data_IF_987602216450
#
_entry.id   IF_987602216450
#
_cell.length_a   1.000
_cell.length_b   1.000
_cell.length_c   1.000
_cell.angle_alpha   90.00
_cell.angle_beta   90.00
_cell.angle_gamma   90.00
#
_symmetry.space_group_name_H-M   'P 1'
#
loop_
_entity.id
_entity.type
_entity.pdbx_description
1 polymer ?
#
# COMPACT_ATOMS: atom_id res chain seq x y z
N UNK A 1 -20.95 28.38 2.91
CA UNK A 1 -20.12 27.83 3.50
C UNK A 1 -19.09 26.97 3.09
N UNK A 2 -18.94 26.85 1.84
CA UNK A 2 -17.26 26.33 1.58
C UNK A 2 -16.25 26.75 1.61
N UNK A 3 -16.29 27.91 1.99
CA UNK A 3 -14.88 29.27 2.35
C UNK A 3 -14.43 28.95 3.77
N UNK A 4 -15.12 28.48 4.54
CA UNK A 4 -14.96 28.19 6.00
C UNK A 4 -13.61 27.23 6.27
N UNK A 5 -13.69 26.26 5.44
CA UNK A 5 -12.33 25.22 5.32
C UNK A 5 -11.64 25.14 4.34
N UNK A 6 -10.72 25.69 3.71
CA UNK A 6 -10.27 25.69 2.51
C UNK A 6 -9.66 24.34 2.07
N UNK A 7 -9.42 23.51 3.34
CA UNK A 7 -8.60 22.15 3.46
C UNK A 7 -9.73 20.69 3.00
N UNK A 8 -10.57 21.02 3.37
CA UNK A 8 -11.78 20.08 2.73
C UNK A 8 -11.82 20.40 1.21
N UNK A 9 -11.62 21.03 0.67
CA UNK A 9 -11.36 21.08 -0.86
C UNK A 9 -11.18 19.44 -1.47
N UNK A 10 -12.18 18.99 -2.02
CA UNK A 10 -11.27 17.64 -2.84
C UNK A 10 -10.40 17.92 -3.28
N UNK A 11 -9.53 17.08 -3.42
CA UNK A 11 -8.19 16.78 -4.61
C UNK A 11 -8.72 16.54 -5.41
N UNK A 12 -8.21 17.17 -6.45
CA UNK A 12 -8.53 16.83 -7.89
C UNK A 12 -7.28 16.06 -8.58
N UNK A 13 -6.26 16.12 -7.97
CA UNK A 13 -4.77 15.45 -7.91
C UNK A 13 -4.46 14.38 -8.41
N UNK A 14 -4.49 13.79 -9.09
CA UNK A 14 -4.46 12.47 -9.72
C UNK A 14 -3.06 11.94 -8.70
N UNK A 15 -3.38 10.62 -8.83
CA UNK A 15 -2.13 9.69 -7.92
C UNK A 15 -0.58 10.16 -8.30
N UNK A 16 0.20 10.32 -7.95
CA UNK A 16 1.52 10.49 -8.58
C UNK A 16 2.09 9.42 -8.91
N UNK A 17 2.29 9.70 -9.99
CA UNK A 17 3.09 8.41 -10.34
C UNK A 17 4.31 7.55 -9.78
N UNK A 18 5.12 8.14 -8.97
CA UNK A 18 6.10 7.48 -8.48
C UNK A 18 5.19 6.47 -7.07
N UNK A 19 4.16 7.20 -6.66
CA UNK A 19 3.34 6.34 -5.89
C UNK A 19 2.76 4.71 -6.41
N UNK A 20 2.35 5.20 -7.54
CA UNK A 20 1.30 3.88 -8.25
C UNK A 20 1.99 2.42 -8.04
N UNK A 21 3.51 2.12 -8.53
CA UNK A 21 4.14 1.40 -7.75
C UNK A 21 4.35 0.70 -6.70
N UNK A 22 3.91 1.62 -5.85
CA UNK A 22 4.15 1.41 -4.35
C UNK A 22 2.92 0.42 -3.70
N UNK A 23 1.55 1.53 -3.74
CA UNK A 23 0.59 1.22 -3.82
C UNK A 23 0.25 -0.16 -4.15
N UNK A 24 0.75 -0.53 -5.29
CA UNK A 24 0.61 -2.21 -5.59
C UNK A 24 1.11 -3.25 -5.08
N UNK A 25 2.72 -2.55 -4.39
CA UNK A 25 3.29 -3.57 -3.58
C UNK A 25 2.26 -3.72 -2.77
N UNK A 26 2.26 -2.37 -2.02
CA UNK A 26 1.57 -2.40 -0.41
C UNK A 26 0.23 -3.48 -0.29
N UNK A 27 -0.56 -3.39 -1.45
CA UNK A 27 -1.96 -3.84 -1.53
C UNK A 27 -1.56 -5.41 -1.99
N UNK A 28 -0.44 -5.92 -2.26
CA UNK A 28 -0.04 -7.32 -2.97
C UNK A 28 0.74 -7.92 -1.75
N UNK A 29 1.33 -7.52 -1.02
CA UNK A 29 2.42 -8.05 0.30
C UNK A 29 2.42 -6.94 1.36
N UNK A 30 1.53 -6.56 1.34
CA UNK A 30 1.38 -5.70 3.04
C UNK A 30 2.37 -5.03 3.23
N UNK A 31 3.34 -4.37 2.25
CA UNK A 31 4.34 -3.85 2.64
C UNK A 31 4.95 -3.08 1.67
N UNK A 32 5.33 -1.49 2.02
CA UNK A 32 5.34 -0.60 1.64
C UNK A 32 6.74 -0.64 0.74
N UNK A 33 7.76 -1.12 1.90
CA UNK A 33 9.17 -1.10 1.80
C UNK A 33 9.29 -2.82 1.34
N UNK A 34 9.74 -3.86 0.53
CA UNK A 34 9.60 -5.37 1.12
C UNK A 34 10.78 -5.53 1.63
N UNK A 35 10.39 -6.83 2.56
CA UNK A 35 11.87 -7.25 2.56
C UNK A 35 13.09 -8.18 2.13
N UNK A 36 14.47 -7.34 1.33
CA UNK A 36 15.26 -7.36 0.82
C UNK A 36 15.69 -8.71 1.57
N UNK A 37 17.10 -9.24 0.54
CA UNK A 37 18.25 -10.04 1.49
C UNK A 37 19.03 -9.05 1.87
N UNK A 38 19.42 -8.01 1.93
CA UNK A 38 20.05 -7.19 2.58
C UNK A 38 19.60 -6.61 4.02
N UNK A 39 18.32 -6.30 4.24
CA UNK A 39 17.53 -6.14 5.49
C UNK A 39 17.53 -7.53 6.29
N UNK A 40 17.28 -8.98 5.46
CA UNK A 40 17.03 -9.81 6.38
C UNK A 40 18.90 -9.99 6.64
N UNK A 41 20.06 -10.33 6.20
CA UNK A 41 21.20 -10.10 6.52
C UNK A 41 21.49 -8.98 7.77
N UNK A 42 21.31 -8.00 7.83
CA UNK A 42 21.40 -6.44 8.86
C UNK A 42 20.60 -7.59 10.09
N UNK A 43 19.65 -7.76 9.97
CA UNK A 43 18.67 -8.74 10.96
C UNK A 43 19.41 -9.59 11.48
N UNK A 44 19.50 -10.72 10.93
CA UNK A 44 20.70 -11.51 11.44
C UNK A 44 21.69 -10.63 12.10
N UNK A 45 22.66 -10.27 12.10
CA UNK A 45 23.89 -9.91 11.88
C UNK A 45 23.53 -8.99 13.30
N UNK A 46 22.53 -8.08 13.50
CA UNK A 46 21.88 -7.56 14.43
C UNK A 46 21.62 -8.33 15.91
N UNK A 47 21.60 -10.07 15.95
CA UNK A 47 20.98 -10.72 16.41
C UNK A 47 19.04 -11.23 16.87
N UNK A 48 18.28 -10.16 15.30
CA UNK A 48 17.36 -10.02 14.77
C UNK A 48 16.49 -11.86 14.44
N UNK A 49 15.09 -11.82 14.44
CA UNK A 49 14.66 -12.85 13.42
C UNK A 49 14.77 -12.26 11.79
N UNK A 50 15.11 -12.95 10.94
CA UNK A 50 15.70 -12.21 9.39
C UNK A 50 14.72 -11.31 9.23
N UNK A 51 13.13 -12.46 9.07
CA UNK A 51 12.29 -12.24 8.81
C UNK A 51 11.53 -11.15 10.03
N UNK A 52 11.24 -10.02 9.91
CA UNK A 52 9.90 -9.34 10.92
C UNK A 52 8.63 -9.64 10.81
N UNK A 53 8.08 -10.01 11.90
CA UNK A 53 6.69 -10.11 12.46
C UNK A 53 5.93 -9.45 11.36
N UNK A 54 5.54 -9.21 10.25
CA UNK A 54 4.79 -8.72 9.19
C UNK A 54 3.80 -9.19 8.22
N UNK A 55 3.24 -8.17 7.54
CA UNK A 55 2.23 -9.10 6.60
C UNK A 55 3.57 -9.92 5.30
N UNK A 56 4.81 -9.78 5.90
CA UNK A 56 5.86 -10.57 4.82
C UNK A 56 5.65 -12.05 5.35
N UNK A 57 4.85 -12.17 6.76
CA UNK A 57 5.52 -13.36 7.43
C UNK A 57 3.82 -13.60 7.50
N UNK A 58 2.95 -13.03 7.83
CA UNK A 58 1.21 -13.07 7.96
C UNK A 58 0.47 -12.39 7.28
N UNK A 59 0.23 -13.70 6.20
CA UNK A 59 -0.29 -13.15 4.49
C UNK A 59 -1.87 -12.69 4.83
N UNK A 60 -2.34 -12.93 5.58
CA UNK A 60 -3.59 -12.86 6.30
C UNK A 60 -3.83 -11.13 6.41
N UNK A 61 -2.40 -10.15 6.85
CA UNK A 61 -2.72 -8.63 6.84
C UNK A 61 -2.79 -7.77 5.57
N UNK A 62 -2.14 -8.83 4.17
CA UNK A 62 -2.37 -7.90 3.11
C UNK A 62 -4.03 -8.58 2.49
N UNK A 63 -4.38 -9.47 3.06
CA UNK A 63 -5.95 -10.18 2.45
C UNK A 63 -6.86 -8.94 3.46
N UNK A 64 -6.44 -8.71 4.92
CA UNK A 64 -7.21 -7.73 4.95
C UNK A 64 -7.33 -6.45 4.95
N UNK A 65 -5.69 -5.42 4.75
CA UNK A 65 -5.59 -4.49 3.66
C UNK A 65 -6.67 -4.55 2.43
N UNK A 66 -6.83 -5.35 1.53
CA UNK A 66 -7.41 -5.55 0.45
C UNK A 66 -8.88 -5.21 0.84
N UNK A 67 -9.61 -5.89 1.78
CA UNK A 67 -10.59 -6.06 2.10
C UNK A 67 -11.29 -4.59 2.99
N UNK A 68 -10.10 -3.93 3.80
CA UNK A 68 -10.66 -2.23 3.79
C UNK A 68 -10.14 -1.63 2.84
N UNK A 69 -9.57 -1.69 1.87
CA UNK A 69 -9.45 -0.71 0.78
C UNK A 69 -10.71 -1.11 0.10
N UNK A 70 -10.84 -2.24 -0.42
CA UNK A 70 -12.39 -2.35 -1.24
C UNK A 70 -13.85 -2.09 -0.40
N UNK A 71 -13.73 -2.13 0.77
CA UNK A 71 -14.94 -1.35 1.81
C UNK A 71 -15.27 0.09 1.49
N UNK A 72 -13.64 0.83 1.69
CA UNK A 72 -13.90 1.90 1.53
C UNK A 72 -14.08 2.54 0.25
N UNK A 73 -13.92 1.62 -1.00
CA UNK A 73 -14.09 1.98 -2.53
C UNK A 73 -13.29 2.84 -2.68
N UNK A 74 -11.59 3.26 -2.19
CA UNK A 74 -9.92 3.64 -2.42
C UNK A 74 -9.70 3.32 -3.36
N UNK A 75 -9.78 1.71 -4.04
CA UNK A 75 -9.49 0.99 -5.40
C UNK A 75 -10.34 1.77 -6.22
N UNK A 76 -11.18 2.27 -6.22
CA UNK A 76 -12.42 2.90 -7.29
C UNK A 76 -12.05 4.03 -7.51
N UNK A 77 -11.67 5.01 -6.37
CA UNK A 77 -11.17 6.30 -6.18
C UNK A 77 -10.02 6.59 -6.70
N UNK A 78 -8.92 5.63 -6.87
CA UNK A 78 -7.85 5.83 -7.74
C UNK A 78 -7.40 5.12 -8.89
N UNK A 79 -8.98 4.13 -9.26
CA UNK A 79 -8.45 4.20 -10.92
C UNK A 79 -7.34 2.47 -10.85
N UNK A 80 -7.55 2.04 -9.55
CA UNK A 80 -7.46 0.91 -9.24
C UNK A 80 -7.60 -0.78 -9.65
N UNK A 81 -7.75 -1.70 -10.57
CA UNK A 81 -8.20 -3.14 -10.06
C UNK A 81 -7.17 -3.62 -9.32
N UNK A 82 -7.78 -4.29 -8.03
CA UNK A 82 -7.46 -4.50 -6.69
C UNK A 82 -7.28 -6.29 -7.38
N UNK A 83 -8.06 -7.08 -8.01
CA UNK A 83 -7.66 -8.10 -7.94
C UNK A 83 -6.29 -8.40 -9.25
N UNK A 84 -6.58 -7.88 -9.99
CA UNK A 84 -5.17 -7.72 -11.22
C UNK A 84 -4.00 -7.06 -10.60
N UNK A 85 -3.90 -6.17 -9.75
CA UNK A 85 -3.08 -5.53 -9.56
C UNK A 85 -2.76 -4.13 -10.31
N UNK A 86 -3.73 -4.08 -11.31
CA UNK A 86 -3.59 -2.92 -12.50
C UNK A 86 -4.49 -1.74 -12.40
N UNK A 87 -3.55 -0.68 -12.71
CA UNK A 87 -4.61 0.57 -13.05
C UNK A 87 -4.82 0.63 -14.25
N UNK A 88 -6.75 0.84 -14.11
CA UNK A 88 -7.24 0.98 -15.26
C UNK A 88 -7.16 1.85 -16.38
N UNK A 89 -6.25 2.93 -16.36
CA UNK A 89 -6.02 4.04 -17.18
C UNK A 89 -4.13 4.45 -16.97
N UNK A 90 -3.60 4.50 -18.12
CA UNK A 90 -2.47 5.59 -18.01
C UNK A 90 -2.63 7.03 -17.68
#
# INVERSE_FOLDING_TARGET
MKELYPWRKPVKISLPTSVKPQLIRHFSIGLLYPVTDELKEAREKAGLDPIPPTAHRYKEGAEDIRKIIKAMGVDRNIGLDLEKMEYRFK
#
